data_IF_244892277658
#
_entry.id   IF_244892277658
#
_cell.length_a   1.000
_cell.length_b   1.000
_cell.length_c   1.000
_cell.angle_alpha   90.00
_cell.angle_beta   90.00
_cell.angle_gamma   90.00
#
_symmetry.space_group_name_H-M   'P 1'
#
loop_
_entity.id
_entity.type
_entity.pdbx_description
1 polymer ?
#
# COMPACT_ATOMS: atom_id res chain seq x y z
N UNK A 1 -9.38 49.10 -21.54
CA UNK A 1 -9.10 47.57 -22.71
C UNK A 1 -7.86 46.74 -22.29
N UNK A 2 -6.91 47.21 -21.30
CA UNK A 2 -6.23 46.01 -21.34
C UNK A 2 -6.18 45.13 -20.05
N UNK A 3 -7.14 45.20 -19.31
CA UNK A 3 -7.86 44.57 -17.67
C UNK A 3 -8.14 43.23 -18.70
N UNK A 4 -9.52 43.36 -19.95
CA UNK A 4 -10.32 42.49 -20.15
C UNK A 4 -8.94 41.29 -21.19
N UNK A 5 -8.02 42.00 -21.81
CA UNK A 5 -7.11 41.45 -23.05
C UNK A 5 -6.52 40.71 -21.97
N UNK A 6 -5.40 40.93 -20.62
CA UNK A 6 -4.83 40.11 -19.58
C UNK A 6 -5.16 39.07 -18.94
N UNK A 7 -7.08 39.33 -18.59
CA UNK A 7 -7.99 37.98 -18.25
C UNK A 7 -7.79 36.82 -19.41
N UNK A 8 -8.25 37.49 -20.59
CA UNK A 8 -8.28 36.28 -21.57
C UNK A 8 -7.14 35.85 -21.83
N UNK A 9 -5.84 36.31 -21.70
CA UNK A 9 -4.60 35.79 -21.74
C UNK A 9 -4.36 34.72 -20.75
N UNK A 10 -4.84 34.71 -19.67
CA UNK A 10 -5.07 34.39 -18.11
C UNK A 10 -5.88 32.91 -18.54
N UNK A 11 -6.96 32.83 -18.67
CA UNK A 11 -7.89 32.34 -19.07
C UNK A 11 -7.48 31.03 -20.33
N UNK A 12 -6.72 31.62 -21.14
CA UNK A 12 -6.59 30.77 -22.53
C UNK A 12 -4.90 30.76 -22.92
N UNK A 13 -3.93 30.77 -22.28
CA UNK A 13 -2.53 31.03 -22.46
C UNK A 13 -2.14 31.00 -23.79
N UNK A 14 -2.45 29.50 -24.64
CA UNK A 14 -2.05 29.37 -25.46
C UNK A 14 -2.94 30.05 -27.06
N UNK A 15 -3.96 30.82 -26.52
CA UNK A 15 -4.51 31.62 -27.86
C UNK A 15 -4.29 32.76 -27.57
N UNK A 16 -4.24 33.64 -28.74
CA UNK A 16 -4.61 35.30 -29.18
C UNK A 16 -5.69 35.82 -27.84
N UNK A 17 -5.60 36.66 -27.34
CA UNK A 17 -5.85 37.03 -26.59
C UNK A 17 -7.50 37.94 -26.98
N UNK A 18 -8.64 37.62 -26.45
CA UNK A 18 -10.04 37.96 -26.92
C UNK A 18 -10.15 39.32 -27.02
N UNK A 19 -11.11 40.31 -27.65
CA UNK A 19 -11.49 41.54 -27.53
C UNK A 19 -12.50 41.98 -26.64
N UNK A 20 -13.49 40.19 -27.40
CA UNK A 20 -14.57 40.93 -26.88
C UNK A 20 -14.92 40.17 -25.20
N UNK A 21 -15.70 41.83 -24.53
CA UNK A 21 -15.54 41.64 -23.38
C UNK A 21 -16.44 40.77 -22.53
N UNK A 22 -17.93 40.36 -23.28
CA UNK A 22 -18.80 39.26 -22.70
C UNK A 22 -18.47 37.95 -23.10
N UNK A 23 -17.91 37.37 -24.03
CA UNK A 23 -17.19 36.43 -24.11
C UNK A 23 -16.37 36.42 -23.31
N UNK A 24 -15.29 36.81 -22.68
CA UNK A 24 -13.89 36.83 -21.88
C UNK A 24 -14.35 37.07 -20.18
N UNK A 25 -15.73 37.32 -20.03
CA UNK A 25 -16.57 37.08 -18.88
C UNK A 25 -16.78 35.71 -18.56
N UNK A 26 -17.24 35.20 -19.49
CA UNK A 26 -18.55 34.07 -19.95
C UNK A 26 -17.36 33.12 -19.52
N UNK A 27 -16.25 33.32 -20.22
CA UNK A 27 -15.07 32.27 -20.11
C UNK A 27 -14.96 32.30 -18.82
N UNK A 28 -14.50 33.55 -18.44
CA UNK A 28 -14.06 33.56 -16.71
C UNK A 28 -14.74 32.76 -15.84
N UNK A 29 -16.16 33.36 -15.95
CA UNK A 29 -17.33 32.21 -14.91
C UNK A 29 -17.10 30.94 -15.33
N UNK A 30 -17.33 30.56 -16.16
CA UNK A 30 -16.85 28.87 -16.70
C UNK A 30 -15.44 28.51 -16.11
N UNK A 31 -14.67 29.16 -16.58
CA UNK A 31 -13.14 28.25 -15.87
C UNK A 31 -13.41 28.47 -14.56
N UNK A 32 -13.50 29.27 -14.08
CA UNK A 32 -13.93 29.68 -12.24
C UNK A 32 -14.57 28.78 -11.31
N UNK A 33 -15.95 27.84 -12.32
CA UNK A 33 -16.79 27.16 -11.73
C UNK A 33 -16.16 25.80 -12.31
N UNK A 34 -15.46 25.57 -12.90
CA UNK A 34 -14.82 24.54 -13.33
C UNK A 34 -13.63 24.42 -12.40
N UNK A 35 -12.35 25.19 -11.93
CA UNK A 35 -11.65 25.15 -10.49
C UNK A 35 -12.46 24.71 -9.26
N UNK A 36 -13.36 25.60 -9.09
CA UNK A 36 -13.99 25.42 -8.01
C UNK A 36 -14.34 23.74 -8.02
N UNK A 37 -14.75 23.24 -8.70
CA UNK A 37 -15.29 21.22 -8.70
C UNK A 37 -13.67 21.33 -8.77
N UNK A 38 -12.99 21.23 -9.37
CA UNK A 38 -11.66 20.41 -9.18
C UNK A 38 -11.12 20.55 -8.09
N UNK A 39 -10.99 21.70 -7.22
CA UNK A 39 -10.69 22.12 -6.03
C UNK A 39 -11.54 21.14 -4.86
N UNK A 40 -12.94 21.16 -5.00
CA UNK A 40 -13.72 20.41 -4.26
C UNK A 40 -13.34 19.13 -4.38
N UNK A 41 -13.37 18.38 -5.36
CA UNK A 41 -12.92 16.77 -5.62
C UNK A 41 -11.34 16.19 -5.37
N UNK A 42 -10.69 17.50 -5.58
CA UNK A 42 -9.20 17.46 -4.60
C UNK A 42 -9.10 17.27 -3.42
N UNK A 43 -9.88 17.87 -2.87
CA UNK A 43 -9.89 18.16 -1.16
C UNK A 43 -10.87 16.99 -0.61
N UNK A 44 -11.65 16.44 -1.30
CA UNK A 44 -12.26 15.25 -1.04
C UNK A 44 -11.45 13.89 -1.18
N UNK A 45 -10.66 13.45 -2.32
CA UNK A 45 -9.74 12.60 -2.86
C UNK A 45 -8.80 13.08 -1.60
N UNK A 46 -8.00 13.94 -1.03
CA UNK A 46 -6.82 14.13 -0.41
C UNK A 46 -7.62 13.53 0.91
N UNK A 47 -8.55 14.18 1.05
CA UNK A 47 -9.17 13.70 2.78
C UNK A 47 -9.67 11.95 2.66
N UNK A 48 -9.86 11.17 1.65
CA UNK A 48 -10.02 9.61 1.69
C UNK A 48 -8.61 8.89 1.86
N UNK A 49 -7.49 9.92 0.96
CA UNK A 49 -6.21 9.00 1.04
C UNK A 49 -5.59 9.50 2.26
N UNK A 50 -6.16 10.26 3.21
CA UNK A 50 -5.30 10.08 4.81
C UNK A 50 -6.28 9.59 5.28
N UNK A 51 -6.91 9.46 5.43
CA UNK A 51 -7.91 8.02 6.17
C UNK A 51 -7.17 6.57 5.53
N UNK A 52 -7.14 6.34 4.14
CA UNK A 52 -6.54 5.36 4.15
C UNK A 52 -5.10 4.89 4.42
N UNK A 53 -4.07 6.43 4.68
CA UNK A 53 -2.90 5.91 5.02
C UNK A 53 -3.19 5.93 6.36
N UNK A 54 -4.00 6.34 7.11
CA UNK A 54 -4.15 6.12 8.83
C UNK A 54 -4.54 4.24 9.01
N UNK A 55 -5.29 4.15 8.03
CA UNK A 55 -6.05 2.55 8.07
C UNK A 55 -4.42 1.99 8.04
N UNK A 56 -3.84 2.01 7.18
CA UNK A 56 -2.78 1.09 6.85
C UNK A 56 -1.73 1.23 7.79
N UNK A 57 -1.43 2.22 8.36
CA UNK A 57 -0.77 2.25 9.11
C UNK A 57 -1.21 1.61 10.51
N UNK A 58 -2.43 1.28 10.92
CA UNK A 58 -2.92 0.30 11.98
C UNK A 58 -2.93 -1.09 11.75
N UNK A 59 -3.11 -1.21 9.89
CA UNK A 59 -3.20 -2.70 10.10
C UNK A 59 -1.72 -3.17 9.90
N UNK A 60 -0.44 -2.33 9.47
CA UNK A 60 0.99 -2.40 9.11
C UNK A 60 0.97 -3.02 10.72
N UNK A 61 0.80 -2.51 11.64
CA UNK A 61 1.26 -2.46 13.22
C UNK A 61 0.93 -3.42 13.70
N UNK A 62 -0.62 -3.92 13.28
CA UNK A 62 -1.41 -4.81 13.62
C UNK A 62 -0.60 -6.45 13.10
N UNK A 63 -0.04 -6.30 12.18
CA UNK A 63 0.52 -7.59 11.37
C UNK A 63 2.60 -7.29 12.06
N UNK A 64 2.40 -6.28 12.42
CA UNK A 64 3.78 -6.53 13.08
C UNK A 64 3.99 -7.32 14.50
N UNK A 65 2.85 -6.82 15.44
CA UNK A 65 2.46 -7.24 16.84
C UNK A 65 2.13 -9.32 16.33
N UNK A 66 1.53 -10.08 15.22
CA UNK A 66 0.86 -11.01 14.76
C UNK A 66 2.00 -11.29 14.79
N UNK A 67 3.20 -11.03 13.73
CA UNK A 67 4.34 -11.68 13.71
C UNK A 67 5.47 -12.14 14.67
N UNK A 68 5.39 -11.33 15.67
CA UNK A 68 6.36 -11.61 16.96
C UNK A 68 5.77 -12.78 17.42
N UNK A 69 4.23 -12.81 17.51
CA UNK A 69 3.69 -14.02 18.52
C UNK A 69 3.86 -14.26 17.66
N UNK A 70 3.30 -14.87 16.46
CA UNK A 70 3.99 -16.18 15.74
C UNK A 70 5.30 -17.02 15.71
N UNK A 71 5.94 -15.82 15.84
CA UNK A 71 7.92 -16.04 16.10
C UNK A 71 8.04 -16.83 17.35
N UNK A 72 7.31 -16.35 18.56
CA UNK A 72 7.01 -16.47 19.88
C UNK A 72 6.88 -18.36 20.12
N UNK A 73 5.72 -18.36 19.11
CA UNK A 73 5.17 -19.52 18.94
C UNK A 73 5.61 -20.48 18.64
N UNK A 74 6.32 -20.27 17.27
CA UNK A 74 7.24 -21.31 16.78
C UNK A 74 8.32 -21.71 17.43
N UNK A 75 9.19 -20.36 17.64
CA UNK A 75 10.56 -20.85 19.15
C UNK A 75 9.94 -22.32 19.88
N UNK A 76 9.09 -21.75 20.17
CA UNK A 76 8.53 -22.60 21.67
C UNK A 76 7.78 -24.04 20.97
N UNK A 77 7.49 -23.78 19.76
CA UNK A 77 7.08 -25.31 19.31
C UNK A 77 8.41 -26.42 18.83
N UNK A 78 9.47 -25.39 18.58
CA UNK A 78 10.52 -25.57 18.28
C UNK A 78 11.43 -25.91 19.48
N UNK A 79 11.34 -25.37 20.28
CA UNK A 79 12.16 -26.01 21.30
C UNK A 79 11.05 -27.74 22.29
N UNK A 80 9.74 -27.58 22.26
CA UNK A 80 8.80 -28.81 22.46
C UNK A 80 9.35 -29.89 21.51
N UNK A 81 9.44 -29.57 20.12
CA UNK A 81 10.23 -30.92 19.16
C UNK A 81 11.24 -31.40 19.62
N UNK A 82 12.13 -30.44 20.02
CA UNK A 82 13.32 -30.72 20.17
C UNK A 82 13.74 -31.67 21.50
N UNK A 83 12.67 -31.19 22.64
CA UNK A 83 12.83 -32.24 24.00
C UNK A 83 12.32 -33.47 23.55
N UNK A 84 11.32 -33.26 22.43
CA UNK A 84 10.40 -34.79 21.99
C UNK A 84 11.69 -35.82 21.45
N UNK A 85 12.45 -35.23 21.03
CA UNK A 85 13.53 -36.28 20.19
C UNK A 85 14.57 -36.11 20.93
N UNK A 86 14.86 -35.95 22.37
CA UNK A 86 15.64 -37.15 23.32
C UNK A 86 15.30 -38.63 22.88
N UNK A 87 16.28 -38.62 22.21
CA UNK A 87 16.36 -40.97 22.18
C UNK A 87 16.24 -41.26 23.48
N UNK A 88 15.00 -42.14 24.07
CA UNK A 88 14.64 -42.71 24.67
C UNK A 88 16.07 -43.66 25.02
N UNK A 89 17.20 -44.06 26.06
CA UNK A 89 18.22 -45.04 25.90
C UNK A 89 17.65 -46.53 26.11
N UNK A 90 17.17 -47.01 24.27
CA UNK A 90 16.66 -48.15 24.77
C UNK A 90 15.92 -49.21 23.21
N UNK A 91 15.37 -48.18 22.56
CA UNK A 91 15.10 -48.28 21.14
C UNK A 91 15.25 -48.40 19.73
N UNK A 92 15.57 -49.73 19.42
CA UNK A 92 16.26 -50.08 18.10
C UNK A 92 15.32 -49.71 17.35
N UNK A 93 16.07 -49.66 15.62
CA UNK A 93 15.86 -48.96 14.81
C UNK A 93 15.05 -50.19 13.28
N UNK A 94 13.65 -49.73 12.88
CA UNK A 94 13.56 -50.81 11.94
C UNK A 94 12.32 -50.17 11.05
N UNK A 95 13.39 -49.63 9.87
CA UNK A 95 12.44 -49.60 8.54
C UNK A 95 12.78 -48.05 8.01
N UNK A 96 13.01 -48.42 6.70
CA UNK A 96 13.46 -46.64 5.74
C UNK A 96 12.17 -46.62 5.24
N UNK A 97 11.45 -45.38 5.67
CA UNK A 97 10.13 -45.01 5.08
C UNK A 97 10.55 -43.60 4.26
N UNK A 98 10.06 -43.63 3.44
CA UNK A 98 10.50 -42.12 2.21
C UNK A 98 10.61 -40.94 3.21
N UNK A 99 11.61 -40.35 2.90
CA UNK A 99 11.99 -38.98 3.87
C UNK A 99 11.11 -38.01 2.96
N UNK A 100 9.78 -37.76 3.64
CA UNK A 100 9.07 -36.64 3.74
C UNK A 100 10.29 -35.67 4.02
N UNK A 101 10.98 -34.45 3.26
CA UNK A 101 11.99 -34.12 3.88
C UNK A 101 10.83 -32.31 4.11
N UNK A 102 10.75 -32.07 5.71
CA UNK A 102 10.26 -30.86 5.73
C UNK A 102 10.68 -29.70 5.60
N UNK A 103 12.50 -29.80 5.45
CA UNK A 103 13.44 -28.93 5.40
C UNK A 103 13.08 -28.14 4.14
N UNK A 104 12.56 -29.05 2.79
CA UNK A 104 11.74 -28.42 1.28
C UNK A 104 10.80 -27.65 1.07
N UNK A 105 9.95 -28.20 2.37
CA UNK A 105 8.61 -27.09 2.51
C UNK A 105 9.08 -25.89 3.03
N UNK A 106 9.54 -25.71 4.26
CA UNK A 106 10.10 -24.58 4.69
C UNK A 106 11.03 -23.52 4.03
N UNK A 107 12.13 -24.56 3.11
CA UNK A 107 12.54 -23.16 2.03
C UNK A 107 11.92 -22.35 0.63
N UNK A 108 10.84 -23.52 0.73
CA UNK A 108 10.01 -22.85 -0.45
C UNK A 108 8.79 -21.73 0.60
N UNK A 109 8.40 -21.36 1.40
CA UNK A 109 7.82 -20.94 2.06
C UNK A 109 8.36 -19.82 2.74
N UNK A 110 9.69 -19.89 2.75
CA UNK A 110 10.46 -18.99 3.04
C UNK A 110 10.92 -17.77 2.16
N UNK A 111 10.60 -18.52 1.03
CA UNK A 111 11.47 -17.78 -0.25
C UNK A 111 10.28 -17.25 -0.83
N UNK A 112 8.88 -17.88 -0.44
CA UNK A 112 7.40 -16.89 -1.09
C UNK A 112 7.29 -15.67 -0.20
N UNK A 113 7.89 -15.54 1.18
CA UNK A 113 7.98 -14.89 2.12
C UNK A 113 8.66 -13.70 1.68
N UNK A 114 9.47 -13.99 1.13
CA UNK A 114 10.65 -13.02 0.12
C UNK A 114 10.16 -12.19 -0.82
N UNK A 115 9.63 -13.03 -1.33
CA UNK A 115 8.97 -12.52 -2.52
C UNK A 115 7.84 -11.93 -2.52
N UNK A 116 7.37 -11.42 -1.24
CA UNK A 116 5.83 -11.03 -0.98
C UNK A 116 7.22 -9.34 -0.38
N UNK A 117 8.13 -9.06 0.06
CA UNK A 117 8.67 -8.21 0.65
C UNK A 117 9.71 -7.27 0.05
N UNK A 118 9.16 -7.60 -1.04
CA UNK A 118 9.91 -6.86 -2.40
C UNK A 118 9.19 -5.97 -3.50
N UNK A 119 8.42 -5.06 -3.26
CA UNK A 119 7.92 -3.60 -4.02
C UNK A 119 7.64 -3.06 -2.84
#
# INVERSE_FOLDING_TARGET
MRMFMELSSVLEPTRTPKTDKSAILDDAIRVVNQLRGEALDLKETNQKLLEEIKSLKAEKNELREEKLVLKADKEKMEQQLKSMAVPSPGFMPSHPAAAYHPFLSLKLCSSIMRACQLE
#
